data_IF_703281775038
#
_entry.id   IF_703281775038
#
_cell.length_a   1.000
_cell.length_b   1.000
_cell.length_c   1.000
_cell.angle_alpha   90.00
_cell.angle_beta   90.00
_cell.angle_gamma   90.00
#
_symmetry.space_group_name_H-M   'P 1'
#
loop_
_entity.id
_entity.type
_entity.pdbx_description
1 polymer ?
#
# COMPACT_ATOMS: atom_id res chain seq x y z
N UNK A 1 -0.17 5.36 6.56
CA UNK A 1 1.10 5.27 6.79
C UNK A 1 2.07 5.69 7.39
N UNK A 2 3.21 5.11 7.76
CA UNK A 2 4.32 5.75 8.73
C UNK A 2 3.90 5.70 10.33
N UNK A 3 2.88 4.76 10.69
CA UNK A 3 2.41 4.88 11.96
C UNK A 3 1.56 2.98 12.37
N UNK A 4 1.79 2.85 13.34
CA UNK A 4 1.26 1.54 13.69
C UNK A 4 -0.13 1.63 13.54
N UNK A 5 -0.34 0.46 12.93
CA UNK A 5 -1.89 0.41 12.05
C UNK A 5 -2.89 0.07 13.41
N UNK A 6 -2.29 -0.76 14.49
CA UNK A 6 -2.67 -0.85 15.74
C UNK A 6 -3.69 -2.45 16.37
N UNK A 7 -2.84 -3.41 15.32
CA UNK A 7 -3.04 -4.83 15.29
C UNK A 7 -2.57 -5.32 16.44
N UNK A 8 -3.42 -5.97 16.99
CA UNK A 8 -3.21 -6.67 18.38
C UNK A 8 -2.29 -7.85 18.01
N UNK A 9 -1.20 -7.40 17.54
CA UNK A 9 0.08 -8.60 17.63
C UNK A 9 0.97 -7.68 17.80
N UNK A 10 2.05 -8.47 18.72
CA UNK A 10 3.48 -7.32 19.47
C UNK A 10 4.47 -7.09 17.96
N UNK A 11 4.95 -6.30 18.03
CA UNK A 11 6.38 -6.00 17.15
C UNK A 11 5.68 -6.01 16.03
N UNK A 12 4.68 -4.82 16.39
CA UNK A 12 4.32 -3.43 14.43
C UNK A 12 5.49 -3.22 14.50
N UNK A 13 5.72 -3.06 12.76
CA UNK A 13 7.22 -1.47 12.88
C UNK A 13 5.64 -0.77 11.91
N UNK A 14 6.23 0.63 12.16
CA UNK A 14 5.35 1.67 11.68
C UNK A 14 5.68 1.90 10.30
N UNK A 15 6.70 1.61 9.51
CA UNK A 15 7.40 2.53 8.24
C UNK A 15 8.08 3.54 8.82
N UNK A 16 7.68 4.55 7.67
CA UNK A 16 8.29 5.68 7.47
C UNK A 16 7.92 6.85 6.62
N UNK A 17 7.01 7.38 6.62
CA UNK A 17 6.18 8.54 5.53
C UNK A 17 7.53 9.75 5.60
N UNK A 18 8.21 10.26 5.07
CA UNK A 18 9.13 11.04 5.84
C UNK A 18 8.98 12.33 5.46
N UNK A 19 9.31 13.53 6.35
CA UNK A 19 8.90 15.09 6.53
C UNK A 19 9.95 15.78 6.80
N UNK A 20 10.28 17.06 6.06
CA UNK A 20 11.10 17.77 6.62
C UNK A 20 11.66 18.02 7.81
N UNK A 21 10.97 17.69 8.64
CA UNK A 21 11.47 17.61 10.39
C UNK A 21 12.10 16.45 10.22
N UNK A 22 11.33 15.17 10.11
CA UNK A 22 12.35 14.10 10.02
C UNK A 22 13.68 14.15 9.15
N UNK A 23 13.82 14.60 8.17
CA UNK A 23 15.23 14.59 7.56
C UNK A 23 16.37 14.94 8.27
N UNK A 24 15.66 16.08 8.81
CA UNK A 24 16.40 17.50 9.29
C UNK A 24 16.92 16.89 10.55
N UNK A 25 15.95 16.25 11.13
CA UNK A 25 16.56 15.40 12.75
C UNK A 25 17.34 14.34 12.61
N UNK A 26 16.81 13.23 12.02
CA UNK A 26 17.91 11.96 11.29
C UNK A 26 18.93 12.06 10.45
N UNK A 27 18.80 13.29 9.83
CA UNK A 27 20.35 12.91 8.21
C UNK A 27 20.70 14.54 8.52
N UNK A 28 20.44 15.47 9.70
CA UNK A 28 20.92 16.98 9.41
C UNK A 28 20.68 17.54 7.89
N UNK A 29 20.26 17.23 7.04
CA UNK A 29 20.17 17.98 6.20
C UNK A 29 18.48 17.85 5.65
N UNK A 30 18.48 19.32 5.40
CA UNK A 30 16.88 19.38 4.50
C UNK A 30 16.48 19.05 3.30
N UNK A 31 15.39 18.95 3.18
CA UNK A 31 13.95 18.51 2.26
C UNK A 31 14.83 19.19 0.93
N UNK A 32 14.57 18.40 0.25
CA UNK A 32 14.95 19.49 -1.65
C UNK A 32 13.43 18.90 -2.28
N UNK A 33 13.23 19.92 -2.96
CA UNK A 33 12.02 19.87 -4.05
C UNK A 33 11.59 18.07 -4.67
N UNK A 34 12.90 17.47 -5.24
CA UNK A 34 13.06 16.42 -5.80
C UNK A 34 12.88 15.43 -4.78
N UNK A 35 12.62 15.18 -3.61
CA UNK A 35 12.22 14.05 -2.76
C UNK A 35 10.80 13.89 -2.50
N UNK A 36 10.24 15.00 -2.80
CA UNK A 36 8.80 15.32 -3.17
C UNK A 36 8.33 14.47 -4.02
N UNK A 37 9.20 14.92 -5.27
CA UNK A 37 8.71 13.75 -6.82
C UNK A 37 8.54 12.65 -6.19
N UNK A 38 10.10 11.74 -5.44
CA UNK A 38 10.32 10.55 -5.24
C UNK A 38 9.22 9.91 -4.40
N UNK A 39 8.67 10.45 -3.01
CA UNK A 39 7.80 10.36 -2.49
C UNK A 39 6.34 10.36 -2.80
N UNK A 40 6.00 11.18 -4.02
CA UNK A 40 4.57 11.11 -4.01
C UNK A 40 4.74 9.84 -5.15
N UNK A 41 5.77 8.60 -5.44
CA UNK A 41 5.36 7.78 -6.55
C UNK A 41 5.52 6.61 -5.36
N UNK A 42 5.78 6.77 -4.15
CA UNK A 42 6.43 5.75 -2.93
C UNK A 42 7.39 5.13 -3.03
N UNK A 43 8.42 5.82 -3.36
CA UNK A 43 9.81 5.77 -3.76
C UNK A 43 10.53 6.28 -2.92
N UNK A 44 11.96 6.30 -2.36
CA UNK A 44 13.25 6.74 -1.35
C UNK A 44 13.16 6.70 -0.64
N UNK A 45 12.72 7.16 0.92
CA UNK A 45 12.87 7.76 1.76
C UNK A 45 11.64 6.58 2.58
N UNK A 46 10.11 6.67 1.81
CA UNK A 46 8.72 6.12 1.87
C UNK A 46 8.90 4.58 2.09
N UNK A 47 8.73 4.07 3.45
CA UNK A 47 8.64 2.84 3.98
C UNK A 47 7.51 2.34 4.59
N UNK A 48 7.29 0.91 3.93
CA UNK A 48 5.27 0.92 4.34
C UNK A 48 5.54 -0.83 4.57
N UNK A 49 4.89 -1.39 5.54
CA UNK A 49 4.59 -2.83 5.90
C UNK A 49 3.40 -3.38 4.85
N UNK A 50 3.46 -4.46 4.45
CA UNK A 50 2.09 -5.19 4.08
C UNK A 50 0.82 -4.68 4.68
N UNK A 51 1.04 -4.76 6.22
CA UNK A 51 -0.08 -4.39 6.60
C UNK A 51 -0.89 -3.04 6.96
N UNK A 52 0.23 -2.52 6.47
CA UNK A 52 0.19 -0.72 6.36
C UNK A 52 -0.92 -0.97 4.66
N UNK A 53 -0.37 -1.40 3.94
CA UNK A 53 -1.07 -1.43 2.37
C UNK A 53 -2.30 -1.66 2.07
N UNK A 54 -2.42 -3.40 2.70
CA UNK A 54 -3.85 -3.63 2.91
C UNK A 54 -4.55 -2.86 4.16
N UNK A 55 -4.50 -2.65 5.12
CA UNK A 55 -5.07 -1.24 5.88
C UNK A 55 -5.65 0.22 4.92
N UNK A 56 -4.58 0.67 4.10
CA UNK A 56 -4.44 1.76 3.32
C UNK A 56 -5.57 0.87 2.42
N UNK A 57 -6.03 0.26 1.98
CA UNK A 57 -7.01 -0.15 0.59
C UNK A 57 -8.20 -0.70 1.09
N UNK A 58 -8.53 -1.20 2.28
CA UNK A 58 -9.21 -1.29 3.12
C UNK A 58 -10.07 0.04 3.38
N UNK A 59 -9.30 0.70 3.56
CA UNK A 59 -9.88 2.05 4.05
C UNK A 59 -10.49 3.32 2.66
N UNK A 60 -9.65 2.97 1.54
CA UNK A 60 -9.89 3.52 0.37
C UNK A 60 -11.39 2.92 -0.23
N UNK A 61 -11.60 1.29 -0.08
CA UNK A 61 -12.20 0.70 -1.01
C UNK A 61 -13.50 1.54 0.16
N UNK A 62 -13.64 1.28 1.62
CA UNK A 62 -15.00 1.31 2.63
C UNK A 62 -15.07 2.96 2.63
N UNK A 63 -13.99 3.65 2.73
CA UNK A 63 -13.95 5.60 3.26
C UNK A 63 -14.36 5.41 4.29
N UNK A 64 -13.74 4.30 5.11
CA UNK A 64 -14.05 4.17 6.86
C UNK A 64 -12.61 4.51 7.25
N UNK A 65 -12.01 4.33 8.37
CA UNK A 65 -11.12 4.78 9.05
C UNK A 65 -10.58 3.00 9.83
N UNK A 66 -10.59 2.06 8.85
CA UNK A 66 -10.66 0.36 9.35
C UNK A 66 -9.15 0.79 10.17
N UNK A 67 -9.08 -0.12 11.55
CA UNK A 67 -8.48 -0.84 12.16
C UNK A 67 -8.25 -2.27 11.99
N UNK A 68 -6.97 -3.40 11.33
CA UNK A 68 -6.76 -4.74 11.57
C UNK A 68 -6.97 -5.10 12.43
N UNK A 69 -7.35 -5.91 13.04
CA UNK A 69 -7.27 -7.04 14.01
C UNK A 69 -7.28 -9.00 13.71
N UNK A 70 -6.67 -9.54 14.40
CA UNK A 70 -7.21 -11.01 14.03
C UNK A 70 -7.82 -11.96 14.35
N UNK A 71 -8.19 -11.23 16.23
CA UNK A 71 -8.94 -11.94 17.22
C UNK A 71 -10.12 -11.68 16.71
N UNK A 72 -11.35 -12.67 16.41
CA UNK A 72 -12.83 -12.34 16.17
C UNK A 72 -13.30 -12.25 17.66
N UNK A 73 -12.77 -12.53 18.83
CA UNK A 73 -13.35 -12.43 20.20
C UNK A 73 -12.14 -11.40 21.06
N UNK A 74 -12.33 -10.53 22.06
CA UNK A 74 -11.35 -10.14 22.62
C UNK A 74 -10.71 -11.21 23.60
N UNK A 75 -9.78 -11.32 23.73
CA UNK A 75 -9.02 -12.53 24.49
C UNK A 75 -7.76 -11.82 24.87
N UNK A 76 -7.79 -12.15 26.37
CA UNK A 76 -7.62 -11.38 27.39
C UNK A 76 -6.98 -12.56 28.23
N UNK A 77 -5.75 -12.44 29.37
CA UNK A 77 -5.79 -13.40 30.18
C UNK A 77 -6.78 -13.33 31.56
N UNK A 78 -7.75 -12.47 31.73
CA UNK A 78 -9.10 -12.56 32.52
C UNK A 78 -10.14 -13.06 31.52
N UNK A 79 -9.89 -14.24 30.30
CA UNK A 79 -10.97 -14.82 29.63
C UNK A 79 -11.19 -14.46 28.04
N UNK A 80 -12.44 -15.07 27.40
CA UNK A 80 -12.96 -14.38 25.74
C UNK A 80 -14.39 -13.60 26.39
N UNK A 81 -14.15 -12.56 26.03
CA UNK A 81 -15.02 -11.59 25.55
C UNK A 81 -15.85 -11.30 24.28
N UNK A 82 -17.42 -11.58 23.80
CA UNK A 82 -17.62 -11.06 22.25
C UNK A 82 -17.25 -9.84 22.21
N UNK A 83 -15.98 -9.65 20.76
CA UNK A 83 -15.96 -8.25 20.59
C UNK A 83 -17.00 -8.03 19.65
N UNK A 84 -17.59 -6.77 19.95
CA UNK A 84 -18.76 -5.84 19.32
C UNK A 84 -18.13 -5.69 17.91
N UNK A 85 -18.65 -5.37 16.89
CA UNK A 85 -18.78 -4.61 15.80
C UNK A 85 -18.01 -3.22 15.19
N UNK A 86 -16.98 -3.43 15.49
CA UNK A 86 -16.56 -1.98 15.41
C UNK A 86 -17.02 -1.00 14.39
N UNK A 87 -17.67 0.22 14.49
CA UNK A 87 -17.74 0.76 13.76
C UNK A 87 -17.18 2.08 13.34
N UNK A 88 -15.95 1.77 12.20
CA UNK A 88 -14.87 2.54 11.96
C UNK A 88 -16.03 4.04 11.38
N UNK A 89 -15.20 5.20 12.43
CA UNK A 89 -15.50 5.90 11.80
C UNK A 89 -15.26 6.95 9.95
N UNK A 90 -16.18 7.81 9.11
CA UNK A 90 -15.54 7.89 8.30
C UNK A 90 -14.17 8.60 8.46
N UNK A 91 -13.42 8.64 6.59
CA UNK A 91 -12.46 9.52 6.81
C UNK A 91 -12.75 10.95 5.79
N UNK A 92 -12.05 11.77 6.72
CA UNK A 92 -12.31 13.08 6.21
C UNK A 92 -12.13 13.42 5.14
N UNK A 93 -12.37 12.70 4.06
CA UNK A 93 -11.64 13.05 2.70
C UNK A 93 -13.35 13.13 1.87
N UNK A 94 -12.81 13.48 0.67
CA UNK A 94 -13.78 14.23 -0.35
C UNK A 94 -14.24 12.43 -0.77
N UNK A 95 -15.63 12.75 -0.58
CA UNK A 95 -16.64 10.89 -1.31
C UNK A 95 -16.42 10.84 -2.99
N UNK A 96 -16.29 12.32 -3.41
CA UNK A 96 -15.89 12.01 -5.17
C UNK A 96 -14.46 11.92 -5.16
N UNK A 97 -13.65 12.02 -4.29
CA UNK A 97 -12.08 11.88 -4.68
C UNK A 97 -12.22 10.42 -4.63
N UNK A 98 -12.40 9.30 -3.65
CA UNK A 98 -12.59 8.42 -3.33
C UNK A 98 -13.08 7.35 -4.34
N UNK A 99 -14.69 7.91 -5.31
CA UNK A 99 -15.15 7.24 -5.83
C UNK A 99 -14.07 7.60 -7.49
N UNK A 100 -13.49 8.64 -7.70
CA UNK A 100 -12.74 8.39 -8.87
C UNK A 100 -11.26 7.94 -8.72
N UNK A 101 -11.02 7.60 -7.27
CA UNK A 101 -9.95 6.65 -7.18
C UNK A 101 -10.35 4.72 -7.30
N UNK A 102 -11.55 4.59 -6.77
CA UNK A 102 -11.86 3.25 -6.78
C UNK A 102 -12.01 2.92 -8.15
N UNK A 103 -12.52 4.02 -9.24
CA UNK A 103 -12.88 3.69 -10.56
C UNK A 103 -11.56 3.79 -11.25
N UNK A 104 -10.48 4.85 -10.95
CA UNK A 104 -9.15 4.39 -11.87
C UNK A 104 -8.80 2.79 -10.51
N UNK A 105 -8.43 2.67 -10.12
CA UNK A 105 -8.22 1.01 -9.30
C UNK A 105 -8.83 0.08 -10.25
N UNK A 106 -9.53 0.28 -10.24
CA UNK A 106 -11.25 -0.93 -11.07
C UNK A 106 -10.36 -0.72 -12.60
N UNK A 107 -10.34 0.49 -13.31
CA UNK A 107 -9.46 0.17 -14.82
C UNK A 107 -8.28 -0.82 -14.89
N UNK A 108 -7.05 -0.54 -13.81
CA UNK A 108 -5.79 -0.77 -13.52
C UNK A 108 -6.29 -2.85 -14.08
N UNK A 109 -7.09 -2.91 -13.72
CA UNK A 109 -7.61 -4.54 -13.40
C UNK A 109 -8.48 -4.95 -14.54
N UNK A 110 -9.31 -4.36 -14.84
CA UNK A 110 -10.53 -4.69 -15.58
C UNK A 110 -10.97 -3.87 -17.14
N UNK A 111 -9.73 -2.55 -17.12
CA UNK A 111 -9.53 -2.24 -18.80
C UNK A 111 -8.37 -3.17 -19.59
N UNK A 112 -8.65 -3.28 -20.65
CA UNK A 112 -7.82 -3.87 -21.46
C UNK A 112 -6.69 -3.39 -21.40
N UNK A 113 -6.04 -2.20 -21.50
CA UNK A 113 -4.60 -1.50 -21.35
C UNK A 113 -4.69 -1.29 -19.67
N UNK A 114 -5.19 -1.61 -18.91
CA UNK A 114 -5.19 -1.58 -17.47
C UNK A 114 -3.50 -2.76 -16.74
N UNK A 115 -2.18 -1.94 -16.26
CA UNK A 115 -1.47 -2.68 -15.61
C UNK A 115 -1.51 -3.74 -15.08
N UNK A 116 -2.79 -4.03 -14.66
CA UNK A 116 -3.22 -5.42 -13.41
C UNK A 116 -3.91 -6.13 -14.03
N UNK A 117 -4.44 -6.29 -15.85
CA UNK A 117 -5.55 -6.93 -16.37
C UNK A 117 -5.44 -8.36 -16.53
N UNK A 118 -4.34 -8.55 -16.56
CA UNK A 118 -3.84 -10.55 -16.19
C UNK A 118 -4.39 -10.89 -14.44
N UNK A 119 -4.56 -10.18 -14.18
CA UNK A 119 -4.46 -10.84 -12.93
C UNK A 119 -6.31 -10.67 -11.84
N UNK A 120 -6.87 -9.97 -12.92
CA UNK A 120 -8.51 -9.50 -13.06
C UNK A 120 -9.48 -11.02 -12.41
N UNK A 121 -10.25 -10.92 -11.80
CA UNK A 121 -11.50 -11.92 -11.73
C UNK A 121 -12.14 -12.21 -12.24
N UNK A 122 -12.21 -12.73 -13.27
CA UNK A 122 -13.30 -13.10 -14.94
C UNK A 122 -14.96 -13.43 -13.73
N UNK A 123 -15.01 -13.85 -12.83
CA UNK A 123 -16.82 -14.20 -12.25
C UNK A 123 -17.30 -12.48 -12.54
N UNK A 124 -18.26 -12.52 -13.02
CA UNK A 124 -19.10 -11.70 -12.63
C UNK A 124 -20.09 -11.58 -11.24
N UNK A 125 -19.72 -10.14 -10.57
CA UNK A 125 -20.23 -9.66 -9.73
C UNK A 125 -19.10 -9.72 -8.57
N UNK A 126 -18.04 -10.44 -8.90
CA UNK A 126 -16.72 -10.82 -8.14
C UNK A 126 -15.50 -10.00 -8.72
N UNK A 127 -15.55 -8.94 -9.79
CA UNK A 127 -14.70 -8.14 -10.17
C UNK A 127 -13.71 -7.57 -8.94
N UNK A 128 -12.78 -7.19 -9.10
CA UNK A 128 -11.60 -6.51 -8.08
C UNK A 128 -11.10 -5.14 -8.43
N UNK A 129 -10.57 -4.38 -7.92
CA UNK A 129 -10.08 -2.98 -8.23
C UNK A 129 -8.49 -2.97 -7.32
N UNK A 130 -7.76 -2.60 -8.51
CA UNK A 130 -6.28 -3.05 -7.61
C UNK A 130 -5.04 -2.20 -7.87
N UNK A 131 -3.80 -2.31 -7.67
CA UNK A 131 -2.95 -1.05 -7.93
C UNK A 131 -1.62 -1.89 -7.58
N UNK A 132 -0.78 -2.05 -9.31
CA UNK A 132 0.69 -2.67 -9.02
C UNK A 132 1.52 -1.50 -8.76
N UNK A 133 2.35 -1.97 -7.47
CA UNK A 133 4.01 -1.52 -7.48
C UNK A 133 5.14 -2.17 -7.68
N UNK A 134 6.60 -1.51 -7.58
CA UNK A 134 7.51 -1.70 -7.44
C UNK A 134 8.36 -1.40 -7.31
N UNK A 135 9.04 -2.01 -6.52
CA UNK A 135 10.06 -1.01 -5.28
C UNK A 135 11.43 -1.74 -5.52
N UNK A 136 12.38 -0.79 -5.97
CA UNK A 136 13.84 -1.45 -6.46
C UNK A 136 14.03 -1.43 -4.80
N UNK A 137 15.36 -2.51 -5.13
CA UNK A 137 16.09 -2.83 -3.69
C UNK A 137 17.43 -2.38 -3.82
N UNK A 138 18.32 -1.80 -4.89
CA UNK A 138 19.21 -1.22 -4.98
C UNK A 138 19.47 0.16 -5.54
N UNK A 139 20.19 0.87 -5.39
CA UNK A 139 20.29 2.06 -6.07
C UNK A 139 21.37 2.01 -7.75
N UNK A 140 20.69 1.83 -8.94
CA UNK A 140 21.22 2.07 -10.07
C UNK A 140 22.16 3.25 -10.23
N UNK A 141 23.36 3.58 -10.47
CA UNK A 141 24.54 4.34 -10.95
C UNK A 141 24.74 5.19 -12.24
N UNK A 142 24.50 6.07 -12.36
CA UNK A 142 24.08 6.83 -13.59
C UNK A 142 25.56 6.16 -14.30
N UNK A 143 26.96 5.88 -13.65
CA UNK A 143 27.79 5.15 -14.82
C UNK A 143 27.70 3.72 -14.67
N UNK A 144 27.00 2.80 -14.18
CA UNK A 144 26.50 1.42 -14.21
C UNK A 144 25.43 1.81 -15.40
N UNK A 145 24.57 2.84 -15.24
CA UNK A 145 23.42 3.33 -16.91
C UNK A 145 24.04 3.34 -18.03
N UNK A 146 24.95 3.50 -17.67
CA UNK A 146 25.75 4.10 -18.90
C UNK A 146 26.85 2.79 -19.70
N UNK A 147 27.12 2.29 -19.07
CA UNK A 147 27.88 0.55 -18.85
C UNK A 147 27.31 -0.56 -19.34
N UNK A 148 26.31 -0.69 -18.92
CA UNK A 148 25.36 -2.18 -18.70
C UNK A 148 24.14 -1.62 -19.28
N UNK A 149 23.97 -0.66 -20.26
CA UNK A 149 22.39 -0.03 -20.38
C UNK A 149 21.46 -0.33 -19.26
N UNK A 150 20.24 -0.44 -19.12
CA UNK A 150 19.29 -1.01 -18.55
C UNK A 150 18.91 -2.67 -18.82
N UNK A 151 19.08 -2.78 -17.52
CA UNK A 151 18.71 -4.42 -17.35
C UNK A 151 17.27 -5.01 -17.56
N UNK A 152 17.12 -6.11 -17.95
CA UNK A 152 15.99 -6.54 -17.57
C UNK A 152 15.55 -7.11 -16.48
N UNK A 153 14.37 -7.10 -15.03
CA UNK A 153 14.75 -7.82 -14.03
C UNK A 153 15.12 -9.26 -14.08
N UNK A 154 14.75 -10.00 -14.94
CA UNK A 154 14.85 -11.38 -14.89
C UNK A 154 16.47 -11.44 -15.33
N UNK A 155 16.98 -10.65 -15.92
CA UNK A 155 18.77 -10.79 -16.22
C UNK A 155 19.29 -10.75 -15.19
N UNK A 156 18.93 -9.99 -13.65
CA UNK A 156 19.71 -10.02 -12.80
C UNK A 156 19.32 -10.61 -11.85
N UNK A 157 20.45 -11.00 -10.80
CA UNK A 157 21.12 -11.92 -10.00
C UNK A 157 19.40 -12.04 -8.85
N UNK A 158 18.50 -13.29 -8.29
CA UNK A 158 17.80 -12.96 -7.67
C UNK A 158 17.73 -11.77 -6.48
N UNK A 159 18.96 -11.57 -5.82
CA UNK A 159 19.14 -10.34 -4.34
C UNK A 159 18.62 -8.99 -5.01
N UNK A 160 18.95 -9.22 -5.99
CA UNK A 160 18.92 -7.57 -6.82
C UNK A 160 17.71 -6.93 -7.88
N UNK A 161 16.71 -8.38 -7.94
CA UNK A 161 15.85 -8.43 -8.87
C UNK A 161 14.57 -7.42 -8.20
N UNK A 162 13.81 -6.34 -8.40
CA UNK A 162 13.07 -5.41 -7.57
C UNK A 162 11.88 -6.40 -7.06
N UNK A 163 11.07 -5.93 -6.15
CA UNK A 163 9.85 -6.67 -5.13
C UNK A 163 9.07 -5.71 -5.63
N UNK A 164 7.71 -6.87 -6.44
CA UNK A 164 6.60 -6.86 -7.40
C UNK A 164 5.95 -6.85 -5.82
N UNK A 165 4.77 -5.32 -5.95
CA UNK A 165 3.63 -5.05 -5.05
C UNK A 165 1.70 -5.06 -5.77
N UNK A 166 1.48 -5.62 -5.11
CA UNK A 166 0.18 -5.80 -5.62
C UNK A 166 -1.11 -5.37 -4.19
N UNK A 167 -1.92 -4.68 -4.76
CA UNK A 167 -2.74 -4.06 -3.29
C UNK A 167 -4.34 -4.33 -4.35
N UNK A 168 -5.38 -4.61 -3.19
CA UNK A 168 -6.87 -4.81 -4.75
C UNK A 168 -7.67 -4.78 -3.27
N UNK A 169 -9.26 -4.48 -3.68
CA UNK A 169 -10.35 -4.92 -2.99
C UNK A 169 -11.33 -5.64 -4.20
N UNK A 170 -12.54 -6.57 -3.30
CA UNK A 170 -13.35 -6.85 -3.96
C UNK A 170 -14.55 -7.59 -3.13
N UNK A 171 -15.81 -7.08 -3.68
CA UNK A 171 -15.87 -7.14 -5.23
C UNK A 171 -15.66 -5.66 -5.45
N UNK A 172 -16.13 -4.82 -6.65
CA UNK A 172 -15.63 -3.11 -6.91
C UNK A 172 -17.11 -2.78 -6.63
N UNK A 173 -18.26 -3.34 -6.54
CA UNK A 173 -19.72 -2.49 -6.46
C UNK A 173 -20.19 -2.48 -4.71
N UNK A 174 -19.60 -3.55 -4.30
CA UNK A 174 -19.87 -3.69 -2.43
C UNK A 174 -18.53 -4.32 -1.97
N UNK A 175 -17.62 -3.35 -1.92
CA UNK A 175 -16.45 -3.75 -1.26
C UNK A 175 -16.21 -4.59 0.10
N UNK A 176 -16.11 -6.06 0.44
CA UNK A 176 -15.67 -6.49 1.12
C UNK A 176 -14.38 -7.13 1.75
N UNK A 177 -13.82 -7.27 0.93
CA UNK A 177 -12.34 -7.77 1.17
C UNK A 177 -11.51 -6.71 0.64
N UNK A 178 -10.18 -6.72 1.09
CA UNK A 178 -8.86 -6.31 0.82
C UNK A 178 -7.68 -6.89 0.83
N UNK A 179 -6.82 -6.68 -0.09
CA UNK A 179 -5.52 -7.46 0.17
C UNK A 179 -4.10 -6.42 -0.25
#
# INVERSE_FOLDING_TARGET
LGEDTGIDLPNERSGLIPTKDWKEIQLGKRWQGGETLIASIGQGYVLTTPLQLCTMTARLASGKAVRPHLTRDNVTPEGVTSRQAEEFPELQVSRANLARIRDAMNGVTNELRGTGHGARIAIKGMEMAGKSGTSQVRRITMRERQTTGVLDNNDLPWKYRDHALFVAFAPVDNPRYAC
#
